data_IF_506175884295
#
_entry.id   IF_506175884295
#
_cell.length_a   1.000
_cell.length_b   1.000
_cell.length_c   1.000
_cell.angle_alpha   90.00
_cell.angle_beta   90.00
_cell.angle_gamma   90.00
#
_symmetry.space_group_name_H-M   'P 1'
#
loop_
_entity.id
_entity.type
_entity.pdbx_description
1 polymer ?
#
# COMPACT_ATOMS: atom_id res chain seq x y z
N UNK A 1 -12.97 -0.06 7.49
CA UNK A 1 -12.39 -1.18 8.45
C UNK A 1 -13.24 -2.43 8.53
N UNK A 2 -12.97 -3.24 8.68
CA UNK A 2 -13.38 -4.78 8.29
C UNK A 2 -13.95 -5.03 9.76
N UNK A 3 -15.35 -5.96 10.15
CA UNK A 3 -15.22 -6.62 11.27
C UNK A 3 -14.29 -7.01 12.04
N UNK A 4 -13.47 -8.57 11.02
CA UNK A 4 -12.27 -9.14 11.62
C UNK A 4 -11.12 -8.22 12.12
N UNK A 5 -11.00 -6.97 11.10
CA UNK A 5 -9.87 -6.06 11.76
C UNK A 5 -9.97 -5.23 13.08
N UNK A 6 -11.53 -5.32 13.42
CA UNK A 6 -11.99 -4.73 14.59
C UNK A 6 -11.84 -5.49 15.67
N UNK A 7 -12.07 -6.56 15.68
CA UNK A 7 -12.29 -7.49 16.10
C UNK A 7 -10.39 -8.19 16.94
N UNK A 8 -9.48 -7.63 15.51
CA UNK A 8 -8.14 -8.37 15.70
C UNK A 8 -7.96 -7.20 16.41
N UNK A 9 -7.54 -6.24 16.78
CA UNK A 9 -7.05 -4.73 17.84
C UNK A 9 -7.55 -4.24 18.78
N UNK A 10 -7.14 -4.00 19.37
CA UNK A 10 -7.12 -3.31 20.56
C UNK A 10 -7.59 -2.43 20.42
N UNK A 11 -8.19 -1.01 21.50
CA UNK A 11 -8.73 0.53 20.71
C UNK A 11 -7.83 1.65 20.75
N UNK A 12 -6.25 1.60 21.17
CA UNK A 12 -5.01 1.98 20.71
C UNK A 12 -4.71 1.85 19.77
N UNK A 13 -4.49 0.23 19.09
CA UNK A 13 -3.85 -0.19 18.16
C UNK A 13 -4.83 0.15 16.74
N UNK A 14 -6.45 0.56 17.12
CA UNK A 14 -7.56 0.67 15.94
C UNK A 14 -7.52 2.42 15.69
N UNK A 15 -7.09 3.00 17.16
CA UNK A 15 -6.93 4.22 16.72
C UNK A 15 -5.83 5.14 15.95
N UNK A 16 -4.72 4.15 15.91
CA UNK A 16 -3.10 4.16 15.64
C UNK A 16 -3.44 3.84 13.94
N UNK A 17 -3.98 2.78 13.83
CA UNK A 17 -4.33 2.18 12.47
C UNK A 17 -4.97 3.55 11.69
N UNK A 18 -6.91 3.89 12.28
CA UNK A 18 -7.38 4.97 11.70
C UNK A 18 -6.71 5.98 10.90
N UNK A 19 -5.76 6.67 12.22
CA UNK A 19 -4.72 7.69 11.98
C UNK A 19 -3.94 7.43 10.60
N UNK A 20 -3.36 6.32 10.21
CA UNK A 20 -2.59 6.04 9.53
C UNK A 20 -3.62 6.26 8.00
N UNK A 21 -4.59 5.84 7.76
CA UNK A 21 -5.48 5.46 6.96
C UNK A 21 -5.70 7.19 6.35
N UNK A 22 -6.33 8.08 7.89
CA UNK A 22 -6.73 9.32 7.57
C UNK A 22 -5.35 9.79 7.23
N UNK A 23 -3.95 9.67 7.33
CA UNK A 23 -3.30 10.24 6.88
C UNK A 23 -2.53 10.35 5.45
N UNK A 24 -3.11 8.97 4.56
CA UNK A 24 -3.00 8.50 3.31
C UNK A 24 -4.66 9.67 2.63
N UNK A 25 -5.42 9.71 3.27
CA UNK A 25 -6.94 10.54 3.04
C UNK A 25 -6.20 12.41 2.95
N UNK A 26 -5.78 12.61 4.15
CA UNK A 26 -4.81 13.99 4.33
C UNK A 26 -3.42 14.34 3.24
N UNK A 27 -3.11 12.87 2.84
CA UNK A 27 -2.00 13.49 1.78
C UNK A 27 -2.62 13.48 0.22
N UNK A 28 -3.58 13.06 0.03
CA UNK A 28 -4.59 12.73 -1.44
C UNK A 28 -3.36 11.72 -2.38
N UNK A 29 -3.49 10.21 -1.17
CA UNK A 29 -3.05 9.17 -1.83
C UNK A 29 -3.98 8.46 -3.03
N UNK A 30 -4.94 8.99 -2.99
CA UNK A 30 -6.14 8.25 -3.50
C UNK A 30 -6.00 9.13 -5.04
N UNK A 31 -6.08 10.59 -4.49
CA UNK A 31 -6.21 11.36 -5.88
C UNK A 31 -4.65 11.19 -6.95
N UNK A 32 -3.55 10.65 -6.27
CA UNK A 32 -2.47 9.90 -7.04
C UNK A 32 -2.49 8.72 -7.65
N UNK A 33 -3.27 7.97 -6.85
CA UNK A 33 -3.62 6.77 -7.57
C UNK A 33 -4.68 6.56 -8.90
N UNK A 34 -5.55 7.55 -8.30
CA UNK A 34 -6.39 7.81 -9.74
C UNK A 34 -5.95 8.34 -10.43
N UNK A 35 -5.05 9.40 -10.31
CA UNK A 35 -4.39 10.24 -11.40
C UNK A 35 -2.89 9.28 -12.83
N UNK A 36 -2.66 8.02 -11.37
CA UNK A 36 -1.69 7.43 -11.98
C UNK A 36 -2.67 6.26 -13.21
N UNK A 37 -3.58 5.80 -12.76
CA UNK A 37 -4.81 5.23 -13.78
C UNK A 37 -5.17 5.65 -15.05
N UNK A 38 -4.78 6.87 -14.87
CA UNK A 38 -5.49 7.46 -16.40
C UNK A 38 -4.16 7.13 -17.34
N UNK A 39 -2.75 7.34 -17.37
CA UNK A 39 -1.60 6.98 -18.15
C UNK A 39 -1.72 5.08 -18.40
N UNK A 40 -1.68 4.37 -17.03
CA UNK A 40 -1.82 3.22 -17.79
C UNK A 40 -3.51 2.72 -18.67
N UNK A 41 -4.59 3.08 -18.23
CA UNK A 41 -5.15 2.88 -19.13
C UNK A 41 -5.27 3.51 -20.63
N UNK A 42 -4.59 5.10 -20.86
CA UNK A 42 -4.47 5.20 -21.70
C UNK A 42 -3.74 4.53 -22.77
N UNK A 43 -2.67 3.82 -21.75
CA UNK A 43 -1.40 2.70 -22.84
C UNK A 43 -2.34 1.42 -23.27
N UNK A 44 -3.57 1.64 -22.31
CA UNK A 44 -3.98 0.09 -22.45
C UNK A 44 -4.85 -0.15 -23.92
N UNK A 45 -6.22 1.17 -23.95
CA UNK A 45 -6.86 1.87 -24.81
C UNK A 45 -6.13 1.32 -26.42
N UNK A 46 -5.13 2.42 -26.44
CA UNK A 46 -4.00 2.43 -27.22
C UNK A 46 -3.04 1.66 -27.86
N UNK A 47 -3.57 0.12 -27.25
CA UNK A 47 -2.50 -1.09 -27.46
C UNK A 47 -4.28 -2.13 -28.21
N UNK A 48 -4.94 -2.14 -28.38
CA UNK A 48 -5.98 -2.78 -29.31
C UNK A 48 -5.73 -2.49 -30.84
N UNK A 49 -5.06 -1.75 -31.04
CA UNK A 49 -4.49 -1.75 -32.59
C UNK A 49 -3.11 -2.98 -32.79
N UNK A 50 -4.17 -3.77 -34.06
CA UNK A 50 -3.19 -4.88 -34.96
C UNK A 50 -1.44 -4.38 -35.17
N UNK A 51 -1.44 -3.31 -36.17
CA UNK A 51 -0.90 -3.12 -36.51
C UNK A 51 0.01 -1.31 -36.95
N UNK A 52 0.03 -0.93 -35.30
CA UNK A 52 1.07 0.29 -35.48
C UNK A 52 2.56 -0.14 -34.89
N UNK A 53 4.05 -0.07 -35.79
CA UNK A 53 4.83 -0.48 -35.72
C UNK A 53 5.70 0.71 -34.87
N UNK A 54 5.13 1.74 -34.37
CA UNK A 54 5.61 3.13 -33.77
C UNK A 54 5.59 2.75 -32.25
N UNK A 55 4.32 2.00 -31.76
CA UNK A 55 4.12 1.73 -30.29
C UNK A 55 4.76 0.73 -29.58
N UNK A 56 5.52 0.49 -29.54
CA UNK A 56 6.52 -0.86 -28.82
C UNK A 56 7.49 -0.16 -28.08
N UNK A 57 7.97 0.98 -28.02
CA UNK A 57 8.84 1.78 -27.08
C UNK A 57 8.31 2.80 -26.33
N UNK A 58 7.38 3.49 -26.92
CA UNK A 58 6.73 4.29 -26.31
C UNK A 58 6.04 4.24 -25.24
N UNK A 59 4.83 3.41 -25.69
CA UNK A 59 3.72 2.29 -25.06
C UNK A 59 4.62 2.02 -23.51
N UNK A 60 5.66 1.14 -23.75
CA UNK A 60 6.84 0.34 -22.80
C UNK A 60 7.09 1.83 -22.14
N UNK A 61 7.78 2.69 -22.09
CA UNK A 61 8.32 3.67 -21.38
C UNK A 61 7.55 4.36 -20.61
N UNK A 62 6.18 4.68 -21.08
CA UNK A 62 4.92 5.29 -20.59
C UNK A 62 4.38 4.07 -19.35
N UNK A 63 4.74 2.86 -19.44
CA UNK A 63 3.58 1.98 -18.57
C UNK A 63 5.08 1.27 -17.46
N UNK A 64 5.90 1.68 -18.00
CA UNK A 64 7.75 1.16 -17.19
C UNK A 64 7.29 2.48 -16.55
N UNK A 65 7.19 4.07 -16.51
CA UNK A 65 7.25 5.26 -16.11
C UNK A 65 5.94 5.19 -14.88
N UNK A 66 4.80 4.52 -15.31
CA UNK A 66 3.96 4.26 -14.30
C UNK A 66 3.61 3.40 -13.45
N UNK A 67 4.31 2.54 -13.47
CA UNK A 67 4.67 1.29 -12.84
C UNK A 67 5.80 1.46 -11.92
N UNK A 68 7.05 2.11 -12.28
CA UNK A 68 7.97 2.78 -11.40
C UNK A 68 7.75 4.33 -10.36
N UNK A 69 6.37 4.94 -10.76
CA UNK A 69 5.86 5.64 -10.00
C UNK A 69 4.99 5.16 -8.89
N UNK A 70 4.19 4.40 -9.27
CA UNK A 70 3.15 3.21 -8.43
C UNK A 70 4.18 2.90 -7.38
N UNK A 71 5.06 1.88 -7.76
CA UNK A 71 5.94 1.49 -6.74
C UNK A 71 6.84 2.51 -5.70
N UNK A 72 7.51 2.94 -6.30
CA UNK A 72 8.14 4.12 -5.43
C UNK A 72 7.68 4.95 -4.65
N UNK A 73 6.41 5.86 -5.04
CA UNK A 73 5.74 6.93 -4.17
C UNK A 73 4.91 5.89 -3.31
N UNK A 74 4.45 4.64 -3.33
CA UNK A 74 3.63 4.04 -1.92
C UNK A 74 4.62 3.76 -1.26
N UNK A 75 5.87 3.48 -0.96
CA UNK A 75 6.61 3.16 -0.13
C UNK A 75 7.08 4.03 0.67
N UNK A 76 6.76 5.36 0.09
CA UNK A 76 7.43 6.65 0.58
C UNK A 76 6.24 7.28 1.35
N UNK A 77 5.20 7.06 0.95
CA UNK A 77 4.09 7.47 1.50
C UNK A 77 3.66 6.77 3.01
N UNK A 78 3.50 5.48 2.64
CA UNK A 78 3.78 4.25 4.40
C UNK A 78 4.31 5.31 4.94
N UNK A 79 5.79 5.29 4.82
CA UNK A 79 6.54 5.90 5.85
C UNK A 79 6.37 7.26 6.65
N UNK A 80 5.70 7.67 6.00
CA UNK A 80 5.07 9.43 6.14
C UNK A 80 3.98 9.33 6.64
N UNK A 81 2.60 8.06 6.38
CA UNK A 81 1.80 7.66 7.39
C UNK A 81 2.09 6.99 8.39
N UNK A 82 2.71 6.31 8.35
CA UNK A 82 3.30 5.71 9.92
C UNK A 82 3.79 7.21 10.95
N UNK A 83 4.66 8.04 10.48
CA UNK A 83 4.61 9.07 11.11
C UNK A 83 3.82 9.68 11.36
N UNK A 84 2.76 10.28 10.78
CA UNK A 84 1.68 11.06 10.82
C UNK A 84 0.73 10.80 11.97
N UNK A 85 0.72 9.15 11.92
CA UNK A 85 -0.11 8.41 12.71
C UNK A 85 0.47 8.38 14.16
N UNK A 86 1.50 8.38 14.52
CA UNK A 86 2.42 8.48 15.84
C UNK A 86 2.25 9.88 16.07
N UNK A 87 2.36 10.49 15.23
CA UNK A 87 2.01 12.24 15.64
C UNK A 87 0.63 12.70 16.04
N UNK A 88 -0.24 11.92 15.47
CA UNK A 88 -1.14 12.35 15.93
C UNK A 88 -1.98 11.55 16.90
N UNK A 89 -2.05 10.37 17.16
CA UNK A 89 -1.96 9.48 18.38
C UNK A 89 -0.86 9.29 19.69
N UNK A 90 0.16 10.13 19.41
CA UNK A 90 1.33 10.25 20.71
C UNK A 90 1.68 8.56 20.80
N UNK A 91 1.53 7.67 20.07
CA UNK A 91 1.90 6.47 20.53
C UNK A 91 2.01 5.31 19.56
N UNK A 92 3.62 5.43 18.92
CA UNK A 92 4.32 5.21 17.92
C UNK A 92 4.11 3.59 18.16
N UNK A 93 3.80 3.20 19.37
CA UNK A 93 4.03 1.50 19.94
C UNK A 93 2.78 1.31 19.88
N UNK A 94 1.53 1.79 19.64
CA UNK A 94 0.69 1.13 19.37
C UNK A 94 0.31 1.06 18.09
N UNK A 95 0.69 1.95 16.57
CA UNK A 95 1.06 1.20 15.64
C UNK A 95 1.59 -0.08 15.15
N UNK A 96 3.20 0.22 16.01
CA UNK A 96 4.41 -1.04 15.77
C UNK A 96 3.58 -2.32 16.20
N UNK A 97 2.41 -2.21 17.30
CA UNK A 97 2.05 -3.79 17.79
C UNK A 97 1.18 -4.22 17.19
N UNK A 98 0.15 -3.10 16.73
CA UNK A 98 -1.16 -3.18 15.53
C UNK A 98 -0.59 -3.73 14.10
N UNK A 99 0.38 -3.49 13.46
CA UNK A 99 1.31 -3.75 12.42
C UNK A 99 1.96 -5.15 12.85
N UNK A 100 2.20 -6.07 13.89
CA UNK A 100 3.15 -7.25 14.31
C UNK A 100 1.52 -8.61 14.78
N UNK A 101 0.67 -7.82 15.18
CA UNK A 101 -0.56 -8.69 15.40
C UNK A 101 -1.20 -9.19 13.71
N UNK A 102 -0.96 -7.72 12.83
CA UNK A 102 -1.85 -8.00 11.27
C UNK A 102 -0.74 -8.97 10.44
N UNK A 103 0.37 -9.27 10.81
CA UNK A 103 1.39 -9.68 10.13
C UNK A 103 1.09 -10.92 10.30
N UNK A 104 0.86 -11.15 11.95
CA UNK A 104 1.25 -12.66 12.40
C UNK A 104 -0.53 -13.45 12.27
N UNK A 105 -1.78 -12.51 11.93
CA UNK A 105 -2.81 -12.78 11.66
C UNK A 105 -2.97 -13.27 10.00
N UNK A 106 -2.51 -12.84 9.63
CA UNK A 106 -2.51 -12.92 8.35
C UNK A 106 -1.63 -14.40 7.67
N UNK A 107 -0.75 -14.96 8.29
CA UNK A 107 -0.32 -15.96 8.35
C UNK A 107 -1.38 -17.64 8.98
N UNK A 108 -2.37 -17.29 9.31
CA UNK A 108 -3.10 -17.72 10.10
C UNK A 108 -4.63 -18.41 9.34
N UNK A 109 -5.12 -17.16 9.48
CA UNK A 109 -6.33 -17.22 8.83
C UNK A 109 -6.83 -16.15 7.32
N UNK A 110 -5.32 -16.35 6.05
CA UNK A 110 -5.64 -15.71 4.68
C UNK A 110 -6.64 -16.59 4.35
N UNK A 111 -7.78 -15.94 3.77
CA UNK A 111 -8.60 -16.28 3.11
C UNK A 111 -8.33 -16.90 1.70
N UNK A 112 -7.88 -18.28 1.28
CA UNK A 112 -8.00 -18.46 0.47
C UNK A 112 -8.42 -17.98 -1.23
N UNK A 113 -8.89 -17.54 -0.84
CA UNK A 113 -9.90 -17.17 -2.40
C UNK A 113 -9.73 -15.12 -2.05
N UNK A 114 -8.93 -14.45 -2.95
CA UNK A 114 -8.62 -13.09 -3.08
C UNK A 114 -10.27 -13.08 -3.69
N UNK A 115 -11.30 -12.34 -3.35
CA UNK A 115 -12.08 -11.77 -3.84
C UNK A 115 -12.15 -10.19 -4.24
N UNK A 116 -10.87 -9.75 -4.56
CA UNK A 116 -9.76 -8.46 -5.82
C UNK A 116 -9.58 -8.85 -6.72
N UNK A 117 -9.33 -9.86 -7.14
CA UNK A 117 -9.04 -10.29 -8.30
C UNK A 117 -9.87 -9.81 -9.43
N UNK A 118 -11.03 -9.36 -9.10
CA UNK A 118 -12.21 -8.76 -9.85
C UNK A 118 -11.78 -6.96 -9.70
N UNK A 119 -10.62 -6.44 -9.12
CA UNK A 119 -10.62 -4.96 -9.20
C UNK A 119 -9.00 -4.61 -9.05
N UNK A 120 -8.55 -4.49 -10.00
CA UNK A 120 -7.32 -4.12 -10.33
C UNK A 120 -6.61 -3.13 -9.21
N UNK A 121 -7.31 -2.20 -8.65
CA UNK A 121 -6.99 -0.51 -8.49
C UNK A 121 -7.01 -0.50 -6.97
N UNK A 122 -7.23 -1.22 -6.10
CA UNK A 122 -7.34 -1.53 -4.47
C UNK A 122 -6.34 -1.67 -3.69
N UNK A 123 -4.57 -1.54 -4.50
CA UNK A 123 -3.50 -1.86 -3.67
C UNK A 123 -3.32 -0.50 -2.51
N UNK A 124 -3.76 0.48 -2.88
CA UNK A 124 -3.35 1.70 -2.06
C UNK A 124 -3.79 2.10 -1.40
N UNK A 125 -4.65 1.13 -0.25
CA UNK A 125 -5.63 1.51 0.95
C UNK A 125 -4.93 0.17 1.74
N UNK A 126 -4.08 -0.63 2.09
CA UNK A 126 -4.32 -1.93 2.18
C UNK A 126 -3.12 -1.82 3.20
N UNK A 127 -3.12 -1.95 4.54
CA UNK A 127 -2.33 -1.99 5.81
C UNK A 127 -1.25 -2.56 5.66
N UNK A 128 -1.45 -3.66 4.97
CA UNK A 128 -0.29 -5.16 5.13
C UNK A 128 -0.15 -5.00 3.40
N UNK A 129 1.62 -5.74 3.03
CA UNK A 129 1.72 -6.04 1.97
C UNK A 129 0.85 -7.18 1.44
N UNK A 130 0.33 -6.52 0.00
CA UNK A 130 0.00 -7.98 -0.63
C UNK A 130 1.51 -9.01 -1.20
N UNK A 131 1.30 -10.12 -0.86
CA UNK A 131 2.52 -10.77 -1.14
C UNK A 131 1.54 -11.70 -2.71
N UNK A 132 2.33 -11.00 -3.60
CA UNK A 132 2.56 -11.61 -5.00
C UNK A 132 3.35 -12.73 -5.43
N UNK A 133 3.40 -14.13 -5.81
CA UNK A 133 4.10 -15.05 -6.03
C UNK A 133 4.81 -14.92 -7.59
N UNK A 134 4.74 -13.52 -7.98
CA UNK A 134 5.55 -13.05 -8.98
C UNK A 134 7.18 -12.60 -9.26
N UNK A 135 7.58 -12.60 -10.00
CA UNK A 135 8.77 -11.29 -10.68
C UNK A 135 8.03 -9.99 -10.10
N UNK A 136 7.13 -9.74 -10.77
CA UNK A 136 6.32 -8.29 -10.35
C UNK A 136 6.18 -8.15 -8.98
N UNK A 137 5.79 -9.26 -8.38
CA UNK A 137 6.02 -8.83 -6.70
C UNK A 137 6.86 -8.52 -5.83
N UNK A 138 8.07 -8.77 -6.31
CA UNK A 138 9.96 -8.18 -5.92
C UNK A 138 9.83 -6.46 -5.95
N UNK A 139 9.57 -6.72 -7.28
CA UNK A 139 9.28 -4.84 -7.64
C UNK A 139 8.02 -3.97 -7.29
N UNK A 140 6.69 -4.94 -6.98
CA UNK A 140 5.08 -4.66 -6.98
C UNK A 140 4.97 -4.51 -5.58
N UNK A 141 6.06 -4.85 -4.62
CA UNK A 141 5.42 -4.81 -3.09
C UNK A 141 4.91 -3.22 -2.86
N UNK A 142 4.33 -3.23 -2.75
CA UNK A 142 3.97 -1.64 -3.35
C UNK A 142 3.95 -0.92 -1.43
N UNK A 143 3.90 -1.62 -0.71
CA UNK A 143 4.22 -1.30 0.79
C UNK A 143 5.82 -1.71 0.93
N UNK A 144 6.53 -1.13 2.34
CA UNK A 144 7.87 -1.91 2.92
C UNK A 144 7.33 -2.85 3.82
N UNK A 145 8.60 -3.47 3.76
CA UNK A 145 7.99 -5.11 4.40
C UNK A 145 7.91 -4.23 5.81
N UNK A 146 7.02 -4.89 6.57
CA UNK A 146 6.00 -5.15 7.92
C UNK A 146 7.11 -4.94 9.30
N UNK A 147 8.74 -5.47 9.08
CA UNK A 147 9.74 -5.08 9.77
C UNK A 147 10.04 -3.86 9.89
N UNK A 148 10.22 -3.04 8.66
CA UNK A 148 11.02 -2.00 8.48
C UNK A 148 10.16 -0.59 9.14
N UNK A 149 8.79 -0.96 8.83
CA UNK A 149 8.10 -0.12 9.50
C UNK A 149 7.97 -0.29 10.69
N UNK A 150 7.89 -1.30 11.52
CA UNK A 150 7.73 -1.84 12.74
C UNK A 150 9.43 -1.30 13.64
N UNK A 151 10.23 -1.79 12.78
CA UNK A 151 12.05 -0.78 13.38
C UNK A 151 11.55 0.53 13.34
N UNK A 152 11.26 1.32 12.41
CA UNK A 152 11.34 2.53 12.23
C UNK A 152 10.37 3.21 13.47
N UNK A 153 8.95 2.61 13.96
CA UNK A 153 8.54 3.00 14.91
C UNK A 153 9.00 3.00 16.27
N UNK A 154 9.62 1.56 16.27
CA UNK A 154 10.34 1.13 17.55
C UNK A 154 11.56 2.37 17.97
N UNK A 155 12.04 2.78 16.67
CA UNK A 155 12.90 3.97 17.12
C UNK A 155 12.33 5.50 17.46
N UNK A 156 10.90 5.74 16.96
CA UNK A 156 10.45 6.78 17.53
C UNK A 156 10.10 6.81 18.89
N UNK A 157 9.66 5.58 19.34
CA UNK A 157 9.18 5.17 20.43
C UNK A 157 10.85 5.84 21.75
N UNK A 158 12.05 5.45 21.46
CA UNK A 158 13.26 5.32 21.68
C UNK A 158 14.13 6.98 21.61
N UNK A 159 13.14 7.60 20.64
CA UNK A 159 13.76 8.84 20.90
C UNK A 159 12.88 9.76 21.43
N UNK A 160 11.88 9.83 22.29
CA UNK A 160 11.31 10.07 23.49
C UNK A 160 11.50 10.32 24.74
#
# INVERSE_FOLDING_TARGET
MSEGLLAALSPAERDAVLAHELAHLANGDLDLAVGLLVPVYAATELYEGPDSPGFDPVGRAFAATAAIGFGVFSRGRELVADRAAAAATGDPAALATALERLDDTNGRTRPTADLRDHIAATGAVNVLPIEGDSVAGRLGATHPATATRVERLRRLVAAE
#
